data_IF_273709913498
#
_entry.id   IF_273709913498
#
_cell.length_a   1.000
_cell.length_b   1.000
_cell.length_c   1.000
_cell.angle_alpha   90.00
_cell.angle_beta   90.00
_cell.angle_gamma   90.00
#
_symmetry.space_group_name_H-M   'P 1'
#
loop_
_entity.id
_entity.type
_entity.pdbx_description
1 polymer ?
#
# COMPACT_ATOMS: atom_id res chain seq x y z
N UNK A 1 -6.22 -19.43 -58.32
CA UNK A 1 -5.62 -19.04 -56.80
C UNK A 1 -6.73 -20.18 -55.92
N UNK A 2 -6.03 -20.91 -55.22
CA UNK A 2 -6.83 -21.99 -54.51
C UNK A 2 -6.75 -21.73 -53.35
N UNK A 3 -7.38 -21.04 -52.26
CA UNK A 3 -7.53 -20.46 -51.23
C UNK A 3 -8.33 -21.41 -50.27
N UNK A 4 -7.04 -22.57 -48.81
CA UNK A 4 -7.84 -23.54 -48.73
C UNK A 4 -8.88 -22.88 -46.95
N UNK A 5 -9.58 -23.12 -47.15
CA UNK A 5 -10.67 -22.17 -46.03
C UNK A 5 -10.18 -23.34 -44.45
N UNK A 6 -10.08 -22.23 -43.20
CA UNK A 6 -9.85 -22.75 -42.03
C UNK A 6 -9.96 -24.26 -41.86
N UNK A 7 -8.75 -24.97 -41.30
CA UNK A 7 -9.05 -26.81 -41.25
C UNK A 7 -9.84 -26.90 -39.51
N UNK A 8 -10.56 -27.75 -39.56
CA UNK A 8 -10.67 -28.40 -38.26
C UNK A 8 -9.65 -28.70 -37.17
N UNK A 9 -9.91 -28.09 -36.32
CA UNK A 9 -8.68 -28.79 -35.01
C UNK A 9 -9.89 -29.66 -33.53
N UNK A 10 -9.55 -30.89 -33.74
CA UNK A 10 -10.30 -31.76 -32.84
C UNK A 10 -9.83 -31.31 -31.63
N UNK A 11 -11.31 -30.86 -30.77
CA UNK A 11 -11.04 -30.19 -29.50
C UNK A 11 -11.33 -31.53 -28.63
N UNK A 12 -10.61 -31.24 -27.49
CA UNK A 12 -10.96 -32.09 -26.06
C UNK A 12 -10.69 -33.76 -25.70
N UNK A 13 -9.71 -34.16 -25.48
CA UNK A 13 -9.75 -35.68 -24.45
C UNK A 13 -10.69 -35.15 -23.53
N UNK A 14 -11.40 -36.22 -22.94
CA UNK A 14 -12.19 -36.21 -22.09
C UNK A 14 -11.33 -36.19 -20.55
N UNK A 15 -11.50 -35.47 -19.78
CA UNK A 15 -10.82 -35.24 -18.40
C UNK A 15 -11.77 -36.00 -17.72
N UNK A 16 -10.98 -37.76 -17.08
CA UNK A 16 -11.45 -38.46 -16.62
C UNK A 16 -11.75 -38.19 -15.12
N UNK A 17 -13.25 -38.34 -14.37
CA UNK A 17 -13.68 -37.66 -13.20
C UNK A 17 -12.93 -38.14 -12.31
N UNK A 18 -12.00 -38.13 -11.02
CA UNK A 18 -11.44 -38.23 -10.21
C UNK A 18 -12.13 -39.23 -9.34
N UNK A 19 -12.46 -40.57 -9.01
CA UNK A 19 -12.75 -41.91 -8.49
C UNK A 19 -12.83 -41.34 -7.05
N UNK A 20 -13.32 -40.96 -6.15
CA UNK A 20 -13.64 -40.40 -4.61
C UNK A 20 -12.33 -41.33 -3.98
N UNK A 21 -11.58 -41.48 -3.25
CA UNK A 21 -10.96 -42.03 -2.46
C UNK A 21 -11.58 -41.96 -0.92
N UNK A 22 -12.37 -43.61 -0.20
CA UNK A 22 -12.73 -43.20 0.98
C UNK A 22 -11.72 -43.67 2.09
N UNK A 23 -10.65 -42.47 2.06
CA UNK A 23 -9.74 -42.26 3.57
C UNK A 23 -9.78 -41.00 3.77
N UNK A 24 -9.14 -40.75 5.42
CA UNK A 24 -9.41 -39.43 5.84
C UNK A 24 -7.91 -38.39 5.20
N UNK A 25 -8.12 -38.25 3.96
CA UNK A 25 -7.27 -37.36 3.31
C UNK A 25 -7.02 -35.93 4.31
N UNK A 26 -5.72 -35.56 4.57
CA UNK A 26 -5.40 -34.72 5.44
C UNK A 26 -5.98 -33.21 4.43
N UNK A 27 -6.79 -32.16 4.79
CA UNK A 27 -7.05 -30.82 4.44
C UNK A 27 -6.00 -30.53 3.36
N UNK A 28 -5.97 -30.74 2.01
CA UNK A 28 -5.21 -30.03 1.34
C UNK A 28 -5.40 -28.20 1.63
N UNK A 29 -4.32 -27.35 1.93
CA UNK A 29 -4.47 -26.37 2.33
C UNK A 29 -4.64 -25.47 0.66
N UNK A 30 -6.19 -25.00 0.72
CA UNK A 30 -6.69 -24.10 -0.42
C UNK A 30 -5.57 -22.85 -0.99
N UNK A 31 -4.70 -23.11 -2.20
CA UNK A 31 -4.13 -21.94 -2.72
C UNK A 31 -4.59 -20.90 -2.20
N UNK A 32 -3.64 -19.84 -1.85
CA UNK A 32 -4.46 -18.33 -1.49
C UNK A 32 -4.93 -17.78 -2.73
N UNK A 33 -6.40 -17.30 -2.61
CA UNK A 33 -7.11 -16.79 -3.94
C UNK A 33 -6.15 -15.23 -4.00
N UNK A 34 -5.19 -15.34 -5.26
CA UNK A 34 -4.65 -14.62 -5.84
C UNK A 34 -5.51 -13.11 -6.36
N UNK A 35 -5.25 -12.13 -5.16
CA UNK A 35 -6.05 -10.69 -5.48
C UNK A 35 -5.23 -9.78 -6.06
N UNK A 36 -5.78 -9.36 -7.32
CA UNK A 36 -5.31 -8.76 -8.46
C UNK A 36 -4.79 -7.60 -7.46
N UNK A 37 -3.14 -6.92 -7.74
CA UNK A 37 -2.63 -6.14 -7.10
C UNK A 37 -2.51 -5.36 -8.39
N UNK A 38 -2.86 -4.22 -8.11
CA UNK A 38 -2.73 -2.71 -9.07
C UNK A 38 -1.17 -2.41 -8.84
N UNK A 39 -0.28 -2.32 -9.81
CA UNK A 39 0.80 -1.53 -9.33
C UNK A 39 0.67 -0.05 -9.84
N UNK A 40 1.68 0.70 -10.01
CA UNK A 40 2.01 2.08 -9.37
C UNK A 40 3.22 2.21 -10.29
N UNK A 41 3.68 2.80 -11.46
CA UNK A 41 5.08 2.87 -11.88
C UNK A 41 5.36 4.48 -11.25
N UNK A 42 5.91 4.91 -10.36
CA UNK A 42 6.63 6.09 -10.44
C UNK A 42 8.16 6.53 -11.02
N UNK A 43 7.69 7.73 -12.14
CA UNK A 43 8.79 8.31 -12.81
C UNK A 43 10.47 8.18 -12.13
N UNK A 44 11.16 7.76 -12.96
CA UNK A 44 12.76 7.87 -12.53
C UNK A 44 12.60 9.24 -12.01
N UNK A 45 12.31 10.28 -12.34
CA UNK A 45 12.88 11.49 -11.95
C UNK A 45 11.95 11.55 -10.66
N UNK A 46 10.55 11.39 -10.00
CA UNK A 46 10.33 11.15 -8.80
C UNK A 46 10.62 9.95 -7.85
N UNK A 47 11.37 9.11 -8.78
CA UNK A 47 12.57 7.97 -7.51
C UNK A 47 13.53 9.05 -7.21
N UNK A 48 14.23 9.87 -8.33
CA UNK A 48 15.46 10.49 -7.95
C UNK A 48 15.11 11.19 -6.49
N UNK A 49 14.37 12.17 -7.04
CA UNK A 49 13.86 13.68 -6.17
C UNK A 49 13.22 12.69 -4.42
N UNK A 50 12.71 11.65 -4.38
CA UNK A 50 12.08 10.99 -2.96
C UNK A 50 13.46 10.92 -2.18
N UNK A 51 14.79 10.01 -2.95
CA UNK A 51 16.18 9.92 -2.36
C UNK A 51 16.96 10.91 -2.05
N UNK A 52 16.66 11.71 -2.86
CA UNK A 52 17.76 13.47 -2.32
C UNK A 52 16.50 13.72 -1.08
N UNK A 53 15.27 13.94 -0.89
CA UNK A 53 15.06 14.26 0.01
C UNK A 53 14.97 13.63 1.61
N UNK A 54 15.17 12.26 1.05
CA UNK A 54 15.40 11.34 2.38
C UNK A 54 16.56 11.14 2.93
N UNK A 55 17.12 11.77 2.22
CA UNK A 55 18.80 12.15 2.78
C UNK A 55 19.53 13.46 3.27
N UNK A 56 18.69 14.38 2.45
CA UNK A 56 19.16 15.56 3.21
C UNK A 56 18.37 15.75 3.96
N UNK A 57 16.84 15.49 4.58
CA UNK A 57 16.50 15.57 5.48
C UNK A 57 16.22 14.59 7.24
N UNK A 58 17.16 13.59 6.67
CA UNK A 58 17.44 12.71 8.32
C UNK A 58 18.03 13.48 9.14
N UNK A 59 19.37 13.99 8.73
CA UNK A 59 20.17 14.67 10.11
C UNK A 59 19.06 15.51 10.64
N UNK A 60 18.32 16.68 9.88
CA UNK A 60 17.55 17.55 10.77
C UNK A 60 16.74 17.33 11.48
N UNK A 61 15.66 15.92 10.77
CA UNK A 61 14.91 15.13 11.55
C UNK A 61 15.55 14.46 12.72
N UNK A 62 16.51 14.01 12.97
CA UNK A 62 17.09 13.54 13.87
C UNK A 62 17.01 14.48 15.45
N UNK A 63 17.41 15.39 14.57
CA UNK A 63 17.68 16.61 15.65
C UNK A 63 16.65 17.18 16.13
N UNK A 64 15.54 17.23 15.15
CA UNK A 64 14.11 17.86 15.60
C UNK A 64 13.73 16.99 16.44
N UNK A 65 13.88 15.63 16.15
CA UNK A 65 12.94 14.81 17.22
C UNK A 65 13.80 14.77 18.50
N UNK A 66 15.36 14.41 18.71
CA UNK A 66 15.93 15.15 20.07
C UNK A 66 15.09 16.22 20.70
N UNK A 67 15.23 17.05 20.18
CA UNK A 67 15.00 18.15 20.88
C UNK A 67 13.23 18.16 21.48
N UNK A 68 12.40 17.96 20.66
CA UNK A 68 11.01 17.65 21.09
C UNK A 68 10.93 16.33 22.33
N UNK A 69 11.75 14.96 22.53
CA UNK A 69 11.73 14.60 22.98
C UNK A 69 11.88 15.05 24.34
N UNK A 70 13.17 15.86 24.42
CA UNK A 70 13.02 16.70 25.49
C UNK A 70 12.12 17.89 25.96
N UNK A 71 11.73 18.35 25.08
CA UNK A 71 10.88 19.14 25.66
C UNK A 71 9.52 18.60 26.25
N UNK A 72 9.24 17.46 25.44
CA UNK A 72 7.97 15.99 26.09
C UNK A 72 8.62 15.99 27.44
N UNK A 73 9.72 15.14 27.59
CA UNK A 73 10.03 14.72 28.95
C UNK A 73 10.15 16.10 30.09
N UNK A 74 10.68 17.04 29.51
CA UNK A 74 10.38 18.25 30.57
C UNK A 74 9.16 18.78 30.93
N UNK A 75 7.90 17.95 29.85
CA UNK A 75 6.74 18.26 30.02
C UNK A 75 6.41 20.13 29.91
N UNK A 76 7.07 20.60 29.22
CA UNK A 76 6.76 21.73 27.90
C UNK A 76 6.53 21.55 26.45
N UNK A 77 6.01 20.64 26.21
CA UNK A 77 5.94 20.42 25.01
C UNK A 77 4.42 20.90 24.52
N UNK A 78 3.58 20.56 25.40
CA UNK A 78 2.41 20.88 25.08
C UNK A 78 1.70 22.33 25.96
N UNK A 79 1.48 23.18 25.09
CA UNK A 79 1.17 24.30 25.26
C UNK A 79 0.11 24.82 24.42
N UNK A 80 -0.65 25.71 25.33
CA UNK A 80 -2.42 26.36 24.68
C UNK A 80 -1.89 26.84 23.10
N UNK A 81 -0.99 27.15 22.98
CA UNK A 81 -1.11 27.98 21.85
C UNK A 81 -0.75 26.49 20.85
N UNK A 82 -0.32 25.57 20.99
CA UNK A 82 0.13 24.45 20.29
C UNK A 82 -0.74 23.24 19.80
N UNK A 83 -2.05 23.60 21.21
CA UNK A 83 -3.06 22.61 21.13
C UNK A 83 -3.98 23.59 20.25
N UNK A 84 -4.09 24.99 20.05
CA UNK A 84 -4.78 25.80 19.68
C UNK A 84 -4.74 25.43 18.13
N UNK A 85 -3.51 25.54 17.81
CA UNK A 85 -2.92 25.04 16.26
C UNK A 85 -3.00 23.57 16.22
N UNK A 86 -2.97 23.06 16.65
CA UNK A 86 -3.41 21.53 16.46
C UNK A 86 -5.30 21.41 16.00
N UNK A 87 -5.80 21.93 16.64
CA UNK A 87 -7.06 22.06 16.45
C UNK A 87 -7.83 22.34 15.15
N UNK A 88 -7.39 23.94 14.89
CA UNK A 88 -7.37 24.45 13.82
C UNK A 88 -7.07 23.62 12.90
N UNK A 89 -5.76 23.02 12.61
CA UNK A 89 -5.20 22.16 11.95
C UNK A 89 -6.40 21.06 11.39
N UNK A 90 -6.86 20.35 12.37
CA UNK A 90 -7.61 19.11 12.61
C UNK A 90 -8.85 19.18 11.78
N UNK A 91 -9.23 20.60 12.21
CA UNK A 91 -10.47 21.32 11.37
C UNK A 91 -10.55 21.47 9.81
N UNK A 92 -9.33 21.92 9.65
CA UNK A 92 -9.28 22.13 8.28
C UNK A 92 -8.89 20.81 7.58
N UNK A 93 -8.41 20.22 8.03
CA UNK A 93 -8.00 18.43 7.39
C UNK A 93 -9.05 18.05 7.18
N UNK A 94 -10.44 17.74 8.41
CA UNK A 94 -11.55 17.69 7.94
C UNK A 94 -12.66 18.50 7.20
N UNK A 95 -12.32 19.36 6.24
CA UNK A 95 -13.45 20.22 5.95
C UNK A 95 -13.97 20.99 6.64
N UNK A 96 -13.82 21.55 7.82
CA UNK A 96 -14.34 22.18 9.14
C UNK A 96 -14.10 23.54 8.58
N UNK A 97 -14.46 24.69 8.13
CA UNK A 97 -14.19 25.82 8.07
C UNK A 97 -14.61 26.82 8.90
N UNK A 98 -14.02 27.21 10.43
CA UNK A 98 -14.67 27.91 11.66
C UNK A 98 -14.87 29.39 11.09
N UNK A 99 -15.07 29.86 10.03
CA UNK A 99 -14.90 30.78 9.29
C UNK A 99 -16.90 30.89 9.16
N UNK A 100 -17.25 31.46 10.21
CA UNK A 100 -18.75 32.15 10.50
C UNK A 100 -18.71 33.72 11.16
#
# INVERSE_FOLDING_TARGET
MEVRGPGFVSNATPIQGARPATGPTAAASKPPLEVPQDEVELSAAGQLMGKLTEGADASQRAERLARIKGEIDAGTYDTDAKLEAALLKMFQSNGIDLEA
#
